data_IF_574556429823
#
_entry.id   IF_574556429823
#
_cell.length_a   1.000
_cell.length_b   1.000
_cell.length_c   1.000
_cell.angle_alpha   90.00
_cell.angle_beta   90.00
_cell.angle_gamma   90.00
#
_symmetry.space_group_name_H-M   'P 1'
#
loop_
_entity.id
_entity.type
_entity.pdbx_description
1 polymer ?
#
# COMPACT_ATOMS: atom_id res chain seq x y z
N UNK A 1 6.99 -15.86 15.00
CA UNK A 1 6.99 -14.52 15.97
C UNK A 1 6.71 -15.91 17.27
N UNK A 2 7.79 -15.44 18.54
CA UNK A 2 7.61 -15.75 19.75
C UNK A 2 6.54 -15.59 20.56
N UNK A 3 5.69 -16.05 21.07
CA UNK A 3 4.74 -15.89 22.28
C UNK A 3 4.80 -14.20 22.89
N UNK A 4 6.25 -14.02 23.68
CA UNK A 4 6.50 -12.86 24.27
C UNK A 4 6.98 -11.54 23.49
N UNK A 5 7.32 -11.80 22.02
CA UNK A 5 6.93 -10.90 20.98
C UNK A 5 5.40 -10.28 20.87
N UNK A 6 4.68 -11.16 21.09
CA UNK A 6 3.02 -10.91 20.53
C UNK A 6 2.29 -10.12 22.02
N UNK A 7 2.75 -10.39 22.97
CA UNK A 7 2.55 -10.08 24.21
C UNK A 7 3.50 -8.70 24.18
N UNK A 8 4.47 -8.43 24.16
CA UNK A 8 4.95 -6.94 23.87
C UNK A 8 4.07 -5.97 22.73
N UNK A 9 4.33 -6.58 21.61
CA UNK A 9 3.42 -5.88 20.71
C UNK A 9 2.12 -5.89 20.77
N UNK A 10 1.18 -6.39 21.69
CA UNK A 10 -0.11 -5.73 22.25
C UNK A 10 -0.06 -4.80 22.74
N UNK A 11 1.40 -4.78 24.09
CA UNK A 11 1.01 -4.13 24.93
C UNK A 11 1.30 -2.53 24.37
N UNK A 12 1.87 -2.19 23.57
CA UNK A 12 2.34 -0.96 22.54
C UNK A 12 0.86 -0.92 21.96
N UNK A 13 -0.41 -1.21 22.01
CA UNK A 13 -1.43 -0.94 21.59
C UNK A 13 -1.48 -1.31 19.77
N UNK A 14 -2.48 -0.75 19.08
CA UNK A 14 -2.57 -0.51 17.97
C UNK A 14 -2.33 0.81 17.45
N UNK A 15 -1.52 0.90 16.28
CA UNK A 15 -0.25 2.06 15.39
C UNK A 15 -0.59 1.52 14.28
N UNK A 16 0.13 2.37 13.15
CA UNK A 16 0.22 2.52 11.89
C UNK A 16 0.53 1.04 11.05
N UNK A 17 1.47 0.32 12.20
CA UNK A 17 1.37 -0.82 11.42
C UNK A 17 0.60 -2.30 12.41
N UNK A 18 0.17 -2.02 13.52
CA UNK A 18 -0.20 -3.07 14.13
C UNK A 18 -2.03 -3.20 14.49
N UNK A 19 -2.70 -3.65 14.19
CA UNK A 19 -4.26 -3.81 14.11
C UNK A 19 -4.70 -5.09 14.98
N UNK A 20 -5.82 -4.52 15.64
CA UNK A 20 -6.19 -5.73 16.58
C UNK A 20 -7.87 -6.17 16.16
N UNK A 21 -8.44 -7.20 16.21
CA UNK A 21 -9.19 -7.47 15.91
C UNK A 21 -10.03 -8.83 16.88
N UNK A 22 -11.45 -8.84 17.14
CA UNK A 22 -11.94 -9.84 17.80
C UNK A 22 -12.16 -11.10 16.53
N UNK A 23 -12.41 -12.32 16.72
CA UNK A 23 -12.40 -13.01 15.73
C UNK A 23 -13.62 -13.28 15.33
N UNK A 24 -14.46 -12.97 16.04
CA UNK A 24 -16.58 -12.30 15.87
C UNK A 24 -16.57 -11.24 14.62
N UNK A 25 -15.51 -10.41 14.93
CA UNK A 25 -15.58 -9.05 13.69
C UNK A 25 -15.13 -9.31 12.87
N UNK A 26 -14.25 -10.52 12.95
CA UNK A 26 -13.27 -10.98 11.42
C UNK A 26 -14.70 -11.49 10.32
N UNK A 27 -15.58 -11.21 9.92
CA UNK A 27 -16.80 -11.47 9.11
C UNK A 27 -17.17 -10.74 7.41
N UNK A 28 -16.19 -9.36 7.65
CA UNK A 28 -16.28 -8.96 5.83
C UNK A 28 -15.17 -8.89 5.46
N UNK A 29 -14.64 -9.52 4.41
CA UNK A 29 -13.77 -9.50 3.38
C UNK A 29 -13.98 -8.01 3.32
N UNK A 30 -14.54 -7.29 2.48
CA UNK A 30 -14.36 -5.66 2.39
C UNK A 30 -13.80 -4.84 3.45
N UNK A 31 -14.19 -4.71 4.38
CA UNK A 31 -13.44 -4.29 5.77
C UNK A 31 -11.54 -5.00 5.78
N UNK A 32 -11.70 -6.32 5.62
CA UNK A 32 -10.42 -6.75 5.15
C UNK A 32 -9.64 -6.73 4.27
N UNK A 33 -10.13 -6.42 3.14
CA UNK A 33 -9.39 -5.62 1.74
C UNK A 33 -8.94 -4.47 2.56
N UNK A 34 -9.75 -3.57 2.45
CA UNK A 34 -9.08 -1.97 2.93
C UNK A 34 -8.13 -2.25 3.98
N UNK A 35 -7.94 -2.79 5.02
CA UNK A 35 -7.17 -2.80 5.73
C UNK A 35 -5.90 -3.87 5.29
N UNK A 36 -5.73 -4.30 4.58
CA UNK A 36 -4.96 -4.94 3.70
C UNK A 36 -4.46 -4.10 2.94
N UNK A 37 -4.96 -3.40 1.80
CA UNK A 37 -4.34 -2.38 0.89
C UNK A 37 -3.70 -1.24 1.84
N UNK A 38 -4.27 -0.97 2.90
CA UNK A 38 -4.03 0.18 3.94
C UNK A 38 -2.65 -0.25 4.42
N UNK A 39 -2.29 -1.34 4.79
CA UNK A 39 -0.96 -1.74 4.84
C UNK A 39 0.46 -1.83 3.97
N UNK A 40 -0.33 -2.69 2.70
CA UNK A 40 0.55 -2.78 1.15
C UNK A 40 0.89 -1.04 0.64
N UNK A 41 -0.32 -0.69 0.92
CA UNK A 41 0.56 0.89 0.47
C UNK A 41 1.09 1.70 1.31
N UNK A 42 1.23 1.47 2.87
CA UNK A 42 2.07 1.91 3.73
C UNK A 42 3.75 1.03 4.00
N UNK A 43 3.78 1.05 4.92
CA UNK A 43 5.21 0.13 5.33
C UNK A 43 4.94 -1.19 5.66
N UNK A 44 3.94 -1.88 5.46
CA UNK A 44 3.71 -3.16 5.77
C UNK A 44 2.86 -3.08 7.25
N UNK A 45 2.17 -4.32 7.71
CA UNK A 45 1.62 -3.98 9.04
C UNK A 45 1.17 -5.89 9.28
N UNK A 46 0.38 -5.47 10.69
CA UNK A 46 0.31 -6.77 10.92
C UNK A 46 -1.46 -6.62 11.57
N UNK A 47 -2.14 -7.60 11.42
CA UNK A 47 -3.77 -7.69 12.09
C UNK A 47 -3.79 -8.83 13.50
N UNK A 48 -3.74 -8.50 14.25
CA UNK A 48 -3.80 -9.60 15.37
C UNK A 48 -5.21 -9.74 15.83
N UNK A 49 -5.43 -10.89 15.36
CA UNK A 49 -6.70 -11.70 15.41
C UNK A 49 -7.22 -12.59 16.81
N UNK A 50 -7.81 -11.85 17.71
CA UNK A 50 -8.40 -12.82 18.73
C UNK A 50 -7.69 -11.96 19.96
N UNK A 51 -8.09 -10.54 19.70
CA UNK A 51 -7.36 -9.36 20.55
C UNK A 51 -8.47 -8.96 20.75
N UNK A 52 -9.17 -8.05 21.93
CA UNK A 52 -9.65 -7.25 21.72
C UNK A 52 -9.25 -5.27 21.73
N UNK A 53 -9.90 -4.52 21.57
CA UNK A 53 -9.82 -3.04 21.53
C UNK A 53 -8.87 -2.77 22.29
N UNK A 54 -9.17 -3.36 23.72
CA UNK A 54 -8.52 -2.84 24.86
C UNK A 54 -6.84 -3.74 25.22
N UNK A 55 -6.84 -3.97 24.40
CA UNK A 55 -5.43 -5.57 24.21
C UNK A 55 -5.46 -6.74 24.93
N UNK A 56 -6.56 -6.91 25.15
CA UNK A 56 -6.71 -8.21 25.73
C UNK A 56 -6.97 -9.21 24.70
N UNK A 57 -6.27 -10.60 25.08
CA UNK A 57 -6.59 -11.66 24.40
C UNK A 57 -7.94 -12.33 24.78
N UNK A 58 -8.63 -12.30 23.76
CA UNK A 58 -10.06 -13.06 24.05
C UNK A 58 -9.48 -14.34 23.37
N UNK A 59 -8.80 -14.37 22.36
CA UNK A 59 -8.35 -15.82 21.28
C UNK A 59 -9.44 -16.32 20.68
N UNK A 60 -8.99 -17.56 19.62
CA UNK A 60 -10.05 -18.29 18.53
C UNK A 60 -10.35 -19.65 18.73
N UNK A 61 -11.41 -19.82 18.42
CA UNK A 61 -11.70 -21.53 18.66
C UNK A 61 -10.96 -21.99 17.24
N UNK A 62 -10.68 -23.15 17.17
CA UNK A 62 -10.49 -24.13 15.91
C UNK A 62 -11.07 -23.66 14.49
N UNK A 63 -12.68 -23.62 15.01
CA UNK A 63 -13.40 -23.54 14.37
C UNK A 63 -13.58 -21.95 13.02
N UNK A 64 -12.65 -20.75 14.48
CA UNK A 64 -12.78 -19.28 13.82
C UNK A 64 -11.38 -19.43 13.10
N UNK A 65 -10.11 -20.34 13.65
CA UNK A 65 -8.94 -20.44 12.40
C UNK A 65 -9.17 -20.61 11.07
N UNK A 66 -10.25 -21.72 11.37
CA UNK A 66 -10.40 -22.27 9.51
C UNK A 66 -10.63 -21.63 8.70
N UNK A 67 -12.16 -20.17 9.65
CA UNK A 67 -12.92 -19.58 8.97
C UNK A 67 -12.12 -18.31 8.72
N UNK A 68 -11.38 -18.38 9.27
CA UNK A 68 -10.44 -16.57 9.47
C UNK A 68 -9.42 -17.01 8.15
N UNK A 69 -8.52 -18.02 8.14
CA UNK A 69 -7.64 -18.58 7.12
C UNK A 69 -8.01 -18.57 5.69
N UNK A 70 -9.67 -19.39 5.33
CA UNK A 70 -10.12 -19.13 4.60
C UNK A 70 -10.41 -17.75 3.67
N UNK A 71 -11.09 -16.69 4.89
CA UNK A 71 -11.26 -15.43 4.74
C UNK A 71 -10.12 -14.76 4.12
N UNK A 72 -9.36 -14.74 4.83
CA UNK A 72 -7.92 -13.93 4.66
C UNK A 72 -7.32 -14.67 3.62
N UNK A 73 -7.12 -15.39 2.49
CA UNK A 73 -7.25 -16.35 1.40
C UNK A 73 -7.70 -15.27 0.32
N UNK A 74 -9.26 -15.67 0.34
CA UNK A 74 -10.02 -14.78 -0.35
C UNK A 74 -10.08 -13.34 -0.07
N UNK A 75 -9.96 -12.94 0.10
CA UNK A 75 -9.71 -11.35 0.44
C UNK A 75 -8.69 -11.22 -0.48
N UNK A 76 -7.59 -11.71 -0.03
CA UNK A 76 -6.32 -11.14 -0.48
C UNK A 76 -6.30 -11.54 -1.74
N UNK A 77 -7.06 -12.85 -2.59
CA UNK A 77 -6.63 -12.85 -3.94
C UNK A 77 -8.36 -12.20 -4.68
N UNK A 78 -9.43 -12.00 -4.09
CA UNK A 78 -10.33 -11.66 -4.68
C UNK A 78 -10.72 -10.17 -4.45
N UNK A 79 -10.19 -9.55 -3.38
CA UNK A 79 -10.61 -8.11 -3.04
C UNK A 79 -9.54 -7.29 -2.55
N UNK A 80 -8.53 -7.49 -2.93
CA UNK A 80 -7.18 -6.75 -3.53
C UNK A 80 -6.72 -6.95 -4.28
N UNK A 81 -6.44 -5.72 -5.12
CA UNK A 81 -5.79 -5.68 -6.37
C UNK A 81 -4.89 -4.18 -6.25
N UNK A 82 -3.58 -4.52 -7.16
CA UNK A 82 -2.97 -6.29 -7.17
C UNK A 82 -2.71 -6.52 -6.13
N UNK A 83 -3.23 -8.30 -5.96
CA UNK A 83 -3.50 -9.10 -5.00
C UNK A 83 -2.02 -8.99 -4.73
N UNK A 84 -2.53 -9.39 -3.41
CA UNK A 84 -1.37 -10.06 -1.87
C UNK A 84 -1.07 -11.26 -1.57
N UNK A 85 -0.21 -11.12 -0.97
CA UNK A 85 -0.11 -12.66 -0.22
C UNK A 85 0.41 -12.22 1.16
N UNK A 86 -0.35 -12.35 1.93
CA UNK A 86 -0.13 -11.93 3.43
C UNK A 86 -0.19 -13.33 3.73
N UNK A 87 0.66 -13.65 5.20
CA UNK A 87 1.40 -14.53 6.38
C UNK A 87 0.71 -15.06 7.22
N UNK A 88 0.35 -16.41 7.35
CA UNK A 88 -0.37 -15.83 8.81
C UNK A 88 0.35 -16.84 9.56
N UNK A 89 -0.09 -16.32 10.81
CA UNK A 89 0.91 -17.36 12.00
C UNK A 89 -0.25 -17.53 13.07
N UNK A 90 0.02 -18.86 13.81
CA UNK A 90 -1.08 -18.63 14.78
C UNK A 90 -0.19 -19.24 16.09
N UNK A 91 -0.55 -18.29 17.34
CA UNK A 91 0.21 -18.20 18.35
C UNK A 91 -0.44 -17.99 19.68
N UNK A 92 0.06 -19.30 20.38
CA UNK A 92 -0.57 -19.79 21.56
C UNK A 92 -0.21 -18.90 22.79
N UNK A 93 -0.85 -17.88 23.42
CA UNK A 93 -0.67 -17.45 24.84
C UNK A 93 -1.74 -17.58 25.91
N UNK A 94 -1.21 -17.93 26.92
CA UNK A 94 -2.03 -18.67 27.84
C UNK A 94 -3.18 -19.67 27.79
N UNK A 95 -2.98 -20.45 26.75
CA UNK A 95 -3.72 -21.28 26.31
C UNK A 95 -4.92 -20.93 25.46
N UNK A 96 -5.05 -19.55 24.93
CA UNK A 96 -5.72 -18.82 23.80
C UNK A 96 -5.03 -18.75 22.92
N UNK A 97 -5.52 -19.14 21.64
CA UNK A 97 -4.83 -18.47 20.42
C UNK A 97 -5.02 -17.55 19.67
N UNK A 98 -3.78 -16.62 18.80
CA UNK A 98 -4.08 -15.77 18.65
C UNK A 98 -3.47 -16.09 17.02
N UNK A 99 -4.40 -15.21 16.17
CA UNK A 99 -3.67 -15.54 14.88
C UNK A 99 -3.24 -13.59 14.67
N UNK A 100 -1.80 -13.76 14.06
CA UNK A 100 -1.37 -12.78 13.68
C UNK A 100 -1.44 -12.89 12.18
N UNK A 101 -1.54 -11.97 11.14
CA UNK A 101 -1.84 -11.70 10.02
C UNK A 101 -0.40 -10.97 9.14
N UNK A 102 0.50 -10.95 8.45
CA UNK A 102 1.33 -10.42 8.30
C UNK A 102 1.64 -9.47 6.88
N UNK A 103 1.04 -8.43 6.97
CA UNK A 103 0.78 -7.49 5.52
C UNK A 103 2.25 -6.89 5.12
N UNK A 104 3.14 -7.65 4.31
CA UNK A 104 4.02 -7.05 3.55
C UNK A 104 4.08 -5.39 2.71
N UNK A 105 4.92 -4.83 2.92
CA UNK A 105 4.96 -3.02 2.12
C UNK A 105 4.58 -3.66 0.82
N UNK A 106 3.76 -3.49 -0.06
CA UNK A 106 3.38 -3.76 -1.77
C UNK A 106 4.45 -3.09 -2.92
N UNK A 107 4.87 -3.63 -3.29
CA UNK A 107 6.21 -3.20 -4.57
C UNK A 107 5.26 -2.91 -5.59
N UNK A 108 3.78 -3.25 -5.90
CA UNK A 108 3.35 -2.78 -6.98
C UNK A 108 2.20 -1.69 -6.62
N UNK A 109 2.31 -0.73 -5.85
CA UNK A 109 1.75 1.02 -5.44
C UNK A 109 0.99 1.28 -6.75
N UNK A 110 -0.14 1.79 -6.35
CA UNK A 110 -1.13 1.71 -5.39
C UNK A 110 -2.16 0.45 -5.21
N UNK A 111 -2.60 -0.33 -4.37
CA UNK A 111 -3.32 -0.98 -3.90
C UNK A 111 -4.78 -0.99 -3.53
N UNK A 112 -5.85 -0.95 -4.19
CA UNK A 112 -7.52 -0.73 -4.08
C UNK A 112 -7.91 -1.90 -3.42
N UNK A 113 -8.84 -1.66 -3.19
CA UNK A 113 -10.25 -2.64 -2.73
C UNK A 113 -10.64 -2.72 -4.39
N UNK A 114 -11.46 -3.92 -4.07
CA UNK A 114 -12.28 -4.41 -4.82
C UNK A 114 -12.96 -3.22 -5.92
N UNK A 115 -14.05 -2.75 -5.37
CA UNK A 115 -14.53 -1.10 -5.33
C UNK A 115 -13.95 0.02 -6.21
N UNK A 116 -12.55 -0.39 -5.95
CA UNK A 116 -11.53 0.72 -6.49
C UNK A 116 -11.02 2.06 -5.74
N UNK A 117 -11.29 1.46 -4.17
CA UNK A 117 -10.90 2.35 -3.27
C UNK A 117 -9.77 2.45 -2.71
N UNK A 118 -8.61 3.07 -2.80
CA UNK A 118 -7.29 3.60 -2.58
C UNK A 118 -7.46 3.67 -0.97
N UNK A 119 -6.78 2.60 0.01
CA UNK A 119 -6.70 3.23 1.35
C UNK A 119 -5.26 3.01 1.81
N UNK A 120 -5.16 3.77 3.24
CA UNK A 120 -3.75 4.37 3.87
C UNK A 120 -3.88 4.46 5.16
N UNK A 121 -2.97 3.82 6.05
CA UNK A 121 -2.62 4.00 7.15
C UNK A 121 -3.28 5.69 7.59
N UNK A 122 -3.66 6.00 8.78
CA UNK A 122 -3.31 7.77 9.26
C UNK A 122 -3.89 7.05 10.43
N UNK A 123 -2.62 6.75 11.30
CA UNK A 123 -2.21 6.86 13.03
C UNK A 123 -2.56 4.90 12.67
N UNK A 124 -3.46 4.49 14.02
CA UNK A 124 -4.20 2.89 14.17
C UNK A 124 -5.38 3.21 12.80
N UNK A 125 -5.93 4.07 12.69
CA UNK A 125 -7.11 3.99 12.08
C UNK A 125 -6.50 3.98 9.93
N UNK A 126 -7.37 3.32 9.21
CA UNK A 126 -7.30 3.61 8.05
C UNK A 126 -8.40 4.10 7.13
N UNK A 127 -7.93 4.92 6.31
CA UNK A 127 -8.39 6.21 5.52
C UNK A 127 -8.91 5.88 3.72
N UNK A 128 -9.68 6.37 3.31
CA UNK A 128 -10.37 6.38 1.87
C UNK A 128 -9.37 7.26 1.51
N UNK A 129 -8.00 7.40 0.08
CA UNK A 129 -8.25 8.40 -0.26
C UNK A 129 -9.08 9.24 -1.41
N UNK A 130 -9.80 10.45 -1.22
CA UNK A 130 -10.15 11.07 -1.58
C UNK A 130 -10.04 12.40 -2.83
N UNK A 131 -8.94 12.82 -2.08
CA UNK A 131 -8.07 13.77 -2.36
C UNK A 131 -7.55 13.55 -4.23
N UNK A 132 -7.83 13.95 -5.48
CA UNK A 132 -7.47 13.84 -6.76
C UNK A 132 -6.21 14.27 -6.45
N UNK A 133 -5.34 15.67 -5.56
CA UNK A 133 -3.71 15.84 -5.73
C UNK A 133 -3.02 14.19 -4.90
N UNK A 134 -4.27 14.18 -4.19
CA UNK A 134 -3.29 12.52 -3.41
C UNK A 134 -3.31 11.31 -3.92
N UNK A 135 -4.22 11.05 -4.82
CA UNK A 135 -4.10 9.81 -5.91
C UNK A 135 -2.95 10.42 -7.31
N UNK A 136 -3.13 11.56 -7.55
CA UNK A 136 -1.89 11.80 -8.47
C UNK A 136 -0.47 11.40 -7.62
N UNK A 137 -0.66 11.90 -6.51
CA UNK A 137 1.13 11.67 -5.99
C UNK A 137 1.56 10.41 -5.44
N UNK A 138 0.48 9.53 -5.34
CA UNK A 138 0.23 8.06 -4.88
C UNK A 138 0.55 7.15 -6.66
N UNK A 139 0.04 7.82 -7.48
CA UNK A 139 0.34 7.39 -9.04
C UNK A 139 2.20 7.85 -9.48
N UNK A 140 2.00 8.91 -9.45
CA UNK A 140 3.51 9.48 -9.39
C UNK A 140 4.62 8.51 -8.79
N UNK A 141 4.44 8.13 -7.15
CA UNK A 141 5.44 7.65 -6.61
C UNK A 141 5.60 6.60 -6.96
N UNK A 142 4.70 5.34 -7.64
CA UNK A 142 4.42 4.53 -8.00
C UNK A 142 5.17 4.11 -9.83
N UNK A 143 5.63 5.21 -9.95
CA UNK A 143 5.97 5.47 -11.39
C UNK A 143 5.31 5.31 -12.52
N UNK A 144 3.81 4.85 -12.54
CA UNK A 144 2.69 5.26 -13.25
C UNK A 144 2.43 6.31 -14.09
N UNK A 145 2.50 7.54 -13.66
CA UNK A 145 2.50 9.01 -13.77
C UNK A 145 3.65 9.62 -13.94
N UNK A 146 4.01 10.05 -14.93
CA UNK A 146 5.53 10.84 -15.47
C UNK A 146 5.01 12.14 -15.43
N UNK A 147 4.86 13.02 -14.56
CA UNK A 147 5.01 14.19 -14.81
C UNK A 147 5.32 14.89 -15.86
N UNK A 148 6.78 15.08 -16.37
CA UNK A 148 7.37 15.24 -17.23
C UNK A 148 7.01 14.84 -18.73
N UNK A 149 6.21 13.63 -18.43
CA UNK A 149 5.68 13.26 -19.80
C UNK A 149 4.05 14.01 -19.90
N UNK A 150 3.82 14.76 -19.29
CA UNK A 150 2.37 15.17 -19.54
C UNK A 150 2.10 16.76 -20.09
N UNK A 151 1.93 16.65 -21.42
CA UNK A 151 1.73 17.77 -22.06
C UNK A 151 1.30 18.85 -21.42
N UNK A 152 2.14 20.24 -20.75
CA UNK A 152 1.26 21.56 -20.32
C UNK A 152 0.59 21.93 -21.64
N UNK A 153 -1.16 21.91 -20.90
CA UNK A 153 -1.98 22.37 -21.60
C UNK A 153 -1.98 23.78 -22.14
N UNK A 154 -2.22 24.32 -23.30
CA UNK A 154 -2.44 25.37 -23.85
C UNK A 154 -0.73 26.42 -24.04
N UNK A 155 -0.12 25.20 -24.33
CA UNK A 155 1.71 25.18 -24.50
C UNK A 155 1.78 24.39 -26.24
N UNK A 156 3.35 24.98 -27.18
CA UNK A 156 3.30 24.16 -28.08
C UNK A 156 5.13 24.84 -27.97
N UNK A 157 5.70 23.86 -28.49
CA UNK A 157 7.23 23.82 -29.06
C UNK A 157 7.58 25.34 -29.41
N UNK A 158 6.77 26.24 -29.48
CA UNK A 158 7.04 27.37 -29.80
C UNK A 158 7.19 28.45 -28.93
N UNK A 159 6.64 27.69 -27.74
CA UNK A 159 6.54 28.97 -26.51
C UNK A 159 8.09 28.62 -25.82
N UNK A 160 8.83 27.90 -25.89
CA UNK A 160 9.86 27.52 -25.28
C UNK A 160 11.17 28.13 -25.61
N UNK A 161 11.38 28.86 -24.82
CA UNK A 161 12.59 29.84 -25.05
C UNK A 161 13.93 28.41 -25.21
N UNK A 162 14.03 28.69 -26.46
CA UNK A 162 14.88 27.45 -27.30
C UNK A 162 16.44 27.63 -26.90
N UNK A 163 16.79 28.82 -26.62
CA UNK A 163 18.69 28.82 -26.54
C UNK A 163 18.55 28.70 -24.41
N UNK A 164 17.43 28.97 -23.84
CA UNK A 164 17.14 28.30 -22.08
C UNK A 164 17.52 26.91 -22.27
N UNK A 165 16.96 26.53 -23.40
CA UNK A 165 16.40 24.60 -23.38
C UNK A 165 17.83 23.98 -23.88
N UNK A 166 18.16 24.94 -25.06
CA UNK A 166 19.76 23.98 -25.16
C UNK A 166 20.56 24.12 -24.58
N UNK A 167 20.64 25.20 -23.48
CA UNK A 167 22.06 25.70 -22.80
C UNK A 167 21.96 24.46 -21.68
N UNK A 168 20.11 24.35 -21.00
CA UNK A 168 20.07 23.82 -19.81
C UNK A 168 20.42 22.18 -20.87
N UNK A 169 20.60 21.42 -21.26
CA UNK A 169 20.54 20.24 -21.95
C UNK A 169 22.25 19.78 -22.36
N UNK A 170 22.89 20.88 -23.24
CA UNK A 170 24.03 20.50 -22.94
C UNK A 170 25.03 20.86 -21.95
N UNK A 171 24.46 21.33 -21.40
CA UNK A 171 24.85 21.89 -19.59
C UNK A 171 24.69 20.01 -18.90
N UNK A 172 23.78 19.79 -18.37
CA UNK A 172 23.19 18.46 -18.34
C UNK A 172 23.92 17.33 -18.76
N UNK A 173 24.02 16.83 -19.98
CA UNK A 173 23.98 16.04 -20.73
C UNK A 173 25.69 15.88 -21.32
N UNK A 174 26.61 17.14 -20.94
CA UNK A 174 27.68 17.05 -21.57
C UNK A 174 27.90 16.95 -23.44
N UNK A 175 26.60 17.32 -23.89
CA UNK A 175 26.57 16.99 -25.36
C UNK A 175 25.89 17.84 -25.40
N UNK A 176 25.65 18.25 -27.07
CA UNK A 176 25.64 18.83 -28.07
C UNK A 176 23.65 18.28 -28.19
N UNK A 177 22.52 19.29 -28.12
CA UNK A 177 21.22 18.67 -28.46
C UNK A 177 21.38 18.14 -29.62
N UNK A 178 21.56 18.64 -30.67
CA UNK A 178 21.19 18.23 -31.85
C UNK A 178 21.83 16.51 -32.27
N UNK A 179 23.04 16.57 -31.32
CA UNK A 179 23.60 14.83 -31.44
C UNK A 179 22.02 13.80 -30.53
N UNK A 180 21.93 14.76 -29.61
CA UNK A 180 20.81 13.76 -29.18
C UNK A 180 19.62 13.22 -29.20
N UNK A 181 19.34 14.73 -30.62
CA UNK A 181 18.12 14.76 -31.08
C UNK A 181 18.16 13.74 -32.12
N UNK A 182 19.52 13.90 -33.26
CA UNK A 182 19.56 12.67 -33.85
C UNK A 182 19.34 11.52 -33.82
N UNK A 183 20.25 10.99 -32.86
CA UNK A 183 19.96 10.08 -32.05
C UNK A 183 19.16 9.32 -31.79
N UNK A 184 17.94 10.28 -30.93
CA UNK A 184 16.74 9.89 -30.79
C UNK A 184 15.73 9.31 -32.12
N UNK A 185 16.35 9.71 -33.10
CA UNK A 185 15.13 10.16 -34.22
C UNK A 185 14.25 11.62 -33.94
N UNK A 186 14.46 12.42 -33.31
CA UNK A 186 13.30 13.42 -33.08
C UNK A 186 14.09 14.98 -33.69
N UNK A 187 13.00 15.13 -34.86
CA UNK A 187 13.48 16.58 -34.93
C UNK A 187 12.69 17.83 -34.76
N UNK A 188 13.26 18.80 -34.02
CA UNK A 188 12.65 19.77 -33.66
C UNK A 188 12.64 20.78 -35.13
N UNK A 189 10.92 20.68 -35.41
CA UNK A 189 10.43 21.34 -36.27
C UNK A 189 9.66 22.40 -36.20
#
# INVERSE_FOLDING_TARGET
MEAIELIELIGRGEDSRTQFKQGQSVTNARSLAGEMAAFANGKGGRILIGVDDEGSIVGLSPDDVRRINQLISNTATDCVRPLINPETENISVGGKLVMVVTVSEGISKPYADNDGVFWVKSGADKRRVTSREEIQRMLQSADLVHADEVPVKGTSAGDLDSEHFRAFFENQYEEPLDTMLDRAGISLV
#
